data_IF_242458464015
#
_entry.id   IF_242458464015
#
_cell.length_a   1.000
_cell.length_b   1.000
_cell.length_c   1.000
_cell.angle_alpha   90.00
_cell.angle_beta   90.00
_cell.angle_gamma   90.00
#
_symmetry.space_group_name_H-M   'P 1'
#
loop_
_entity.id
_entity.type
_entity.pdbx_description
1 polymer ?
#
# COMPACT_ATOMS: atom_id res chain seq x y z
N UNK A 1 -12.43 -10.81 2.41
CA UNK A 1 -11.84 -9.38 2.22
C UNK A 1 -10.41 -9.14 3.19
N UNK A 2 -9.09 -8.56 2.93
CA UNK A 2 -8.12 -8.71 4.02
C UNK A 2 -7.80 -7.06 3.91
N UNK A 3 -7.44 -6.75 5.36
CA UNK A 3 -6.82 -5.54 5.64
C UNK A 3 -5.57 -5.73 6.54
N UNK A 4 -4.63 -4.47 6.07
CA UNK A 4 -3.39 -3.98 6.54
C UNK A 4 -3.51 -2.69 7.45
N UNK A 5 -3.05 -2.64 8.41
CA UNK A 5 -2.86 -1.41 8.88
C UNK A 5 -1.89 -0.93 9.73
N UNK A 6 -1.11 -0.26 9.61
CA UNK A 6 -0.02 0.54 10.17
C UNK A 6 -0.27 1.93 10.33
N UNK A 7 1.27 2.23 11.37
CA UNK A 7 1.25 3.89 11.67
C UNK A 7 2.50 4.69 10.97
N UNK A 8 2.46 5.46 9.99
CA UNK A 8 3.79 6.10 9.76
C UNK A 8 3.87 7.78 10.38
N UNK A 9 5.12 7.68 11.18
CA UNK A 9 5.72 9.51 11.45
C UNK A 9 5.45 9.10 13.25
N UNK A 10 5.84 10.15 13.94
CA UNK A 10 7.04 10.02 14.69
C UNK A 10 6.03 11.04 16.18
N UNK A 11 6.07 11.98 15.51
CA UNK A 11 5.30 13.22 16.01
C UNK A 11 3.78 13.34 15.67
N UNK A 12 3.94 13.68 14.20
CA UNK A 12 2.30 13.20 13.20
C UNK A 12 2.40 12.30 12.96
N UNK A 13 1.31 11.67 13.73
CA UNK A 13 1.06 9.85 13.43
C UNK A 13 -0.01 9.90 12.28
N UNK A 14 0.25 9.13 11.19
CA UNK A 14 -0.96 8.91 10.54
C UNK A 14 -0.98 7.55 10.37
N UNK A 15 -2.81 6.93 10.13
CA UNK A 15 -2.65 5.79 9.88
C UNK A 15 -3.00 5.59 8.60
N UNK A 16 -2.61 4.43 8.22
CA UNK A 16 -2.75 3.99 6.69
C UNK A 16 -3.12 2.87 6.83
N UNK A 17 -4.33 2.30 6.08
CA UNK A 17 -4.95 1.09 6.06
C UNK A 17 -4.59 0.37 4.48
N UNK A 18 -4.20 -0.65 3.93
CA UNK A 18 -4.62 -1.06 3.10
C UNK A 18 -5.68 -2.56 3.00
N UNK A 19 -6.56 -2.33 2.38
CA UNK A 19 -7.55 -2.84 1.83
C UNK A 19 -7.14 -4.11 0.60
N UNK A 20 -7.54 -4.90 0.71
CA UNK A 20 -7.30 -5.85 -0.80
C UNK A 20 -8.20 -6.94 -0.73
N UNK A 21 -9.66 -6.81 -2.16
CA UNK A 21 -10.64 -8.16 -2.16
C UNK A 21 -9.34 -9.26 -3.06
N UNK A 22 -9.09 -10.71 -2.46
CA UNK A 22 -9.04 -11.60 -3.30
C UNK A 22 -9.45 -12.07 -4.29
N UNK A 23 -11.03 -11.69 -4.63
CA UNK A 23 -11.99 -12.01 -5.88
C UNK A 23 -11.72 -10.99 -6.31
N UNK A 24 -11.64 -9.87 -6.37
CA UNK A 24 -11.70 -9.01 -7.58
C UNK A 24 -10.34 -8.42 -8.06
N UNK A 25 -9.17 -8.55 -7.56
CA UNK A 25 -8.07 -8.44 -7.22
C UNK A 25 -7.96 -7.00 -6.88
N UNK A 26 -8.95 -6.18 -6.69
CA UNK A 26 -9.08 -4.19 -5.79
C UNK A 26 -7.93 -4.14 -4.70
N UNK A 27 -7.16 -3.47 -4.66
CA UNK A 27 -6.81 -2.55 -3.74
C UNK A 27 -6.98 -1.37 -3.52
N UNK A 28 -7.00 -0.73 -1.86
CA UNK A 28 -7.49 0.41 -1.76
C UNK A 28 -6.56 0.75 -0.82
N UNK A 29 -5.62 1.77 -0.78
CA UNK A 29 -5.07 2.45 0.14
C UNK A 29 -5.89 3.55 0.93
N UNK A 30 -6.30 3.46 1.96
CA UNK A 30 -6.79 4.15 2.32
C UNK A 30 -5.88 5.24 3.82
N UNK A 31 -5.89 6.63 3.92
CA UNK A 31 -4.93 7.74 4.97
C UNK A 31 -6.15 8.13 5.70
N UNK A 32 -6.02 8.01 7.18
CA UNK A 32 -6.98 8.76 7.78
C UNK A 32 -8.57 8.65 7.27
N UNK A 33 -8.65 7.43 6.82
CA UNK A 33 -9.97 6.80 6.24
C UNK A 33 -10.22 7.61 5.01
N UNK A 34 -9.19 8.44 4.65
CA UNK A 34 -9.84 8.72 2.88
C UNK A 34 -9.04 8.12 2.01
N UNK A 35 -9.52 7.60 0.63
CA UNK A 35 -8.86 7.07 -0.11
C UNK A 35 -8.02 7.64 -1.25
N UNK A 36 -6.71 6.97 -1.19
CA UNK A 36 -5.45 8.25 -1.81
C UNK A 36 -5.74 7.23 -3.23
N UNK A 37 -5.71 5.95 -3.29
CA UNK A 37 -5.10 4.74 -4.14
C UNK A 37 -6.12 3.97 -4.80
N UNK A 38 -6.68 3.67 -5.76
CA UNK A 38 -7.98 2.59 -6.19
C UNK A 38 -6.92 1.89 -7.06
N UNK A 39 -7.00 0.86 -7.11
CA UNK A 39 -6.10 -0.23 -7.94
C UNK A 39 -7.23 -1.41 -8.24
N UNK A 40 -7.63 -1.29 -9.41
CA UNK A 40 -8.61 -2.11 -9.73
C UNK A 40 -7.97 -3.56 -11.04
N UNK A 41 -8.46 -4.84 -10.50
CA UNK A 41 -8.28 -5.67 -11.47
C UNK A 41 -8.04 -5.68 -12.84
N UNK A 42 -8.42 -4.87 -13.44
CA UNK A 42 -8.48 -4.60 -14.90
C UNK A 42 -6.82 -4.14 -15.42
N UNK A 43 -6.20 -3.75 -14.16
CA UNK A 43 -4.93 -2.97 -13.97
C UNK A 43 -4.10 -4.11 -14.00
N UNK A 44 -4.50 -5.12 -12.86
CA UNK A 44 -3.99 -6.13 -11.72
C UNK A 44 -4.43 -7.50 -12.87
N UNK A 45 -3.85 -7.58 -14.47
CA UNK A 45 -4.51 -8.63 -15.07
C UNK A 45 -3.18 -10.02 -14.29
N UNK A 46 -3.71 -11.13 -13.88
CA UNK A 46 -2.44 -12.31 -13.70
C UNK A 46 -1.45 -11.88 -13.98
N UNK A 47 -0.45 -11.72 -13.29
CA UNK A 47 0.97 -11.00 -13.45
C UNK A 47 1.79 -12.60 -13.46
N UNK A 48 1.29 -13.47 -14.46
CA UNK A 48 1.08 -14.74 -14.57
C UNK A 48 3.11 -14.76 -15.62
N UNK A 49 3.92 -13.88 -15.25
CA UNK A 49 5.07 -13.56 -15.95
C UNK A 49 5.81 -12.63 -14.80
N UNK A 50 6.53 -12.77 -14.11
CA UNK A 50 7.83 -12.39 -13.37
C UNK A 50 7.73 -10.79 -13.79
N UNK A 51 8.17 -10.47 -12.54
CA UNK A 51 9.05 -8.93 -12.53
C UNK A 51 7.50 -7.81 -12.87
N UNK A 52 6.76 -7.34 -12.31
CA UNK A 52 6.37 -5.79 -11.94
C UNK A 52 6.04 -5.83 -10.39
N UNK A 53 6.61 -5.68 -9.48
CA UNK A 53 6.05 -5.30 -8.70
C UNK A 53 5.29 -3.36 -8.70
N UNK A 54 4.25 -3.45 -8.26
CA UNK A 54 4.09 -2.19 -8.23
C UNK A 54 4.19 -1.26 -7.22
N UNK A 55 4.94 -0.41 -7.39
CA UNK A 55 5.12 0.87 -5.95
C UNK A 55 3.98 2.50 -6.23
N UNK A 56 3.48 2.31 -5.29
CA UNK A 56 2.74 3.42 -5.02
C UNK A 56 3.37 4.56 -3.93
N UNK A 57 3.86 5.45 -4.29
CA UNK A 57 4.27 6.48 -3.44
C UNK A 57 3.65 7.88 -3.78
N UNK A 58 3.61 7.61 -1.98
CA UNK A 58 2.85 9.49 -1.64
C UNK A 58 3.58 10.24 -0.76
N UNK A 59 3.17 11.09 -0.01
CA UNK A 59 3.89 11.70 0.85
C UNK A 59 2.50 12.14 1.63
N UNK A 60 2.91 12.27 3.01
CA UNK A 60 1.88 12.10 3.85
C UNK A 60 2.50 13.18 4.92
N UNK A 61 1.83 14.15 5.97
CA UNK A 61 1.95 14.65 7.17
C UNK A 61 2.08 16.41 6.48
N UNK A 62 1.99 17.46 6.90
CA UNK A 62 2.01 18.75 6.88
C UNK A 62 3.22 19.09 7.17
N UNK A 63 3.71 19.28 8.56
CA UNK A 63 4.68 19.34 9.78
C UNK A 63 5.60 18.44 8.81
N UNK A 64 5.49 17.36 9.34
CA UNK A 64 6.75 16.17 9.29
C UNK A 64 6.42 15.67 8.23
N UNK A 65 6.81 16.05 7.33
CA UNK A 65 6.49 15.10 5.66
C UNK A 65 7.27 13.93 5.59
N UNK A 66 6.17 12.63 5.87
CA UNK A 66 7.26 11.33 4.99
C UNK A 66 6.92 10.95 4.21
N UNK A 67 7.99 10.45 2.83
CA UNK A 67 7.80 9.63 1.67
C UNK A 67 7.04 8.29 1.95
N UNK A 68 5.92 7.76 1.76
CA UNK A 68 5.61 6.38 2.20
C UNK A 68 5.35 5.79 0.46
N UNK A 69 6.30 4.64 0.53
CA UNK A 69 6.37 3.27 -0.63
C UNK A 69 5.54 2.08 -0.22
N UNK A 70 4.43 2.07 -1.06
CA UNK A 70 3.87 0.80 -0.97
C UNK A 70 3.76 0.07 -2.27
N UNK A 71 4.97 -1.00 -1.89
CA UNK A 71 4.80 -2.02 -2.71
C UNK A 71 4.03 -3.34 -2.17
N UNK A 72 3.36 -3.48 -4.06
CA UNK A 72 2.84 -5.09 -3.73
C UNK A 72 2.99 -5.54 -4.74
N UNK A 73 3.26 -7.12 -4.29
CA UNK A 73 4.13 -8.10 -5.59
C UNK A 73 3.13 -9.39 -4.86
N UNK A 74 3.39 -9.85 -6.37
CA UNK A 74 2.95 -11.49 -5.99
C UNK A 74 1.73 -11.87 -7.16
N UNK A 75 1.56 -12.77 -7.75
CA UNK A 75 1.03 -13.46 -8.62
C UNK A 75 -0.41 -14.24 -8.40
N UNK A 76 -0.13 -14.77 -7.38
CA UNK A 76 -1.12 -15.43 -6.53
C UNK A 76 -1.63 -15.35 -4.95
N UNK A 77 -0.10 -14.63 -4.67
CA UNK A 77 -0.67 -14.17 -2.88
C UNK A 77 -0.15 -12.81 -3.01
N UNK A 78 -0.65 -11.49 -2.38
CA UNK A 78 -0.23 -10.25 -2.79
C UNK A 78 0.41 -9.97 -1.36
N UNK A 79 1.80 -9.92 -1.71
CA UNK A 79 2.68 -9.33 -0.68
C UNK A 79 2.70 -8.19 -0.79
N UNK A 80 2.55 -7.62 0.38
CA UNK A 80 2.39 -5.97 1.04
C UNK A 80 3.32 -5.72 1.88
N UNK A 81 4.38 -4.75 1.22
CA UNK A 81 5.43 -3.56 2.12
C UNK A 81 5.09 -2.44 2.09
N UNK A 82 5.40 -1.85 3.02
CA UNK A 82 5.17 -0.20 3.05
C UNK A 82 6.88 0.19 3.61
N UNK A 83 7.04 1.24 3.06
CA UNK A 83 8.47 2.50 3.51
C UNK A 83 7.87 3.49 4.01
N UNK A 84 8.61 4.11 5.32
CA UNK A 84 8.54 5.26 5.25
C UNK A 84 10.12 5.95 5.49
N UNK A 85 10.23 6.66 4.58
CA UNK A 85 11.43 7.65 4.35
C UNK A 85 12.88 6.41 4.17
N UNK A 86 12.27 5.07 3.76
CA UNK A 86 13.37 3.88 3.75
C UNK A 86 13.50 2.73 4.74
N UNK A 87 12.82 3.09 5.21
CA UNK A 87 12.57 2.64 7.24
C UNK A 87 11.07 1.52 6.28
N UNK A 88 11.39 0.05 6.96
CA UNK A 88 10.34 -0.84 6.61
C UNK A 88 9.34 -0.59 7.40
N UNK A 89 8.11 -0.10 7.49
CA UNK A 89 6.69 0.23 8.60
C UNK A 89 5.97 -1.28 8.33
N UNK A 90 6.02 -1.81 7.68
CA UNK A 90 4.72 -2.81 7.46
C UNK A 90 5.50 -4.18 6.75
N UNK A 91 5.31 -5.36 6.73
CA UNK A 91 5.07 -6.22 6.39
C UNK A 91 4.43 -7.58 5.97
N UNK A 92 3.72 -7.94 4.88
CA UNK A 92 2.66 -9.00 4.77
C UNK A 92 3.17 -10.16 3.73
#
# INVERSE_FOLDING_TARGET
MVEHKFTVGKEEKHRIRISHSATTGKVAILVEGQSIVIVSGRGLRPISHAIDAITISFNIGETEKHKVNIRISGAFWNHFEAYSDSEIVYRS
#
